data_IF_363972502009
#
_entry.id   IF_363972502009
#
_cell.length_a   1.000
_cell.length_b   1.000
_cell.length_c   1.000
_cell.angle_alpha   90.00
_cell.angle_beta   90.00
_cell.angle_gamma   90.00
#
_symmetry.space_group_name_H-M   'P 1'
#
loop_
_entity.id
_entity.type
_entity.pdbx_description
1 polymer ?
#
# COMPACT_ATOMS: atom_id res chain seq x y z
N UNK A 1 -2.83 -13.50 16.04
CA UNK A 1 -1.88 -12.81 16.08
C UNK A 1 -0.17 -13.65 16.39
N UNK A 2 -0.65 -14.71 16.54
CA UNK A 2 0.50 -15.84 17.64
C UNK A 2 0.71 -16.88 15.88
N UNK A 3 0.42 -16.62 15.21
CA UNK A 3 0.94 -17.34 13.74
C UNK A 3 1.82 -16.67 13.29
N UNK A 4 1.22 -15.17 13.31
CA UNK A 4 2.53 -13.90 13.24
C UNK A 4 3.79 -13.83 13.15
N UNK A 5 3.43 -13.79 14.79
CA UNK A 5 5.02 -14.48 15.82
C UNK A 5 5.48 -15.37 15.67
N UNK A 6 5.06 -16.40 15.30
CA UNK A 6 5.70 -17.35 14.72
C UNK A 6 5.94 -17.69 13.76
N UNK A 7 5.64 -16.82 12.39
CA UNK A 7 6.24 -16.62 10.92
C UNK A 7 7.38 -15.51 11.13
N UNK A 8 6.93 -14.55 11.73
CA UNK A 8 8.18 -13.36 12.20
C UNK A 8 9.87 -14.26 12.70
N UNK A 9 9.47 -15.11 13.63
CA UNK A 9 10.44 -15.64 14.22
C UNK A 9 11.00 -16.62 13.66
N UNK A 10 10.21 -17.52 12.36
CA UNK A 10 11.00 -18.28 11.48
C UNK A 10 11.34 -17.38 10.59
N UNK A 11 11.08 -16.87 10.18
CA UNK A 11 11.48 -15.81 8.86
C UNK A 11 12.98 -15.22 9.86
N UNK A 12 13.13 -14.85 10.95
CA UNK A 12 14.62 -14.25 11.43
C UNK A 12 15.63 -15.31 11.53
N UNK A 13 15.08 -16.41 12.13
CA UNK A 13 16.06 -17.48 11.92
C UNK A 13 16.71 -18.45 10.48
N UNK A 14 15.57 -18.24 9.24
CA UNK A 14 15.86 -18.35 8.20
C UNK A 14 17.13 -17.87 7.63
N UNK A 15 16.94 -16.42 7.56
CA UNK A 15 17.66 -15.21 7.48
C UNK A 15 18.78 -15.33 8.13
N UNK A 16 19.00 -16.01 9.32
CA UNK A 16 20.42 -15.73 10.06
C UNK A 16 21.16 -17.25 9.65
N UNK A 17 20.39 -17.99 9.24
CA UNK A 17 21.09 -19.27 8.78
C UNK A 17 21.27 -19.30 7.43
N UNK A 18 20.75 -18.00 6.32
CA UNK A 18 21.43 -17.91 5.37
C UNK A 18 22.40 -16.54 5.11
N UNK A 19 22.96 -16.15 6.18
CA UNK A 19 23.50 -15.50 6.26
C UNK A 19 23.85 -13.65 6.05
N UNK A 20 22.32 -13.78 5.61
CA UNK A 20 21.72 -12.38 5.08
C UNK A 20 20.83 -11.58 5.94
N UNK A 21 20.68 -11.71 7.31
CA UNK A 21 20.00 -11.23 7.82
C UNK A 21 20.47 -10.03 8.28
N UNK A 22 21.71 -9.63 8.66
CA UNK A 22 22.24 -8.12 8.65
C UNK A 22 21.89 -7.17 7.35
N UNK A 23 21.54 -8.00 6.06
CA UNK A 23 21.37 -6.74 4.95
C UNK A 23 20.12 -7.11 4.43
N UNK A 24 19.39 -7.70 5.47
CA UNK A 24 17.58 -7.17 4.85
C UNK A 24 16.56 -6.86 5.79
N UNK A 25 16.27 -5.72 5.69
CA UNK A 25 15.29 -5.08 6.22
C UNK A 25 13.60 -5.74 6.04
N UNK A 26 13.05 -5.64 6.88
CA UNK A 26 11.42 -6.14 7.45
C UNK A 26 10.50 -5.07 7.43
N UNK A 27 9.90 -5.00 6.64
CA UNK A 27 8.49 -3.65 6.49
C UNK A 27 7.35 -4.78 7.14
N UNK A 28 6.81 -4.17 8.11
CA UNK A 28 5.30 -3.97 8.51
C UNK A 28 4.14 -3.70 8.45
N UNK A 29 3.55 -3.56 7.94
CA UNK A 29 2.17 -2.55 7.73
C UNK A 29 1.03 -3.72 7.72
N UNK A 30 -0.26 -3.14 7.87
CA UNK A 30 -1.87 -3.72 7.98
C UNK A 30 -2.22 -3.56 6.19
N UNK A 31 -2.89 -4.33 6.15
CA UNK A 31 -3.14 -4.10 4.25
C UNK A 31 -4.39 -3.13 4.36
N UNK A 32 -5.38 -3.85 5.25
CA UNK A 32 -6.80 -2.89 6.37
C UNK A 32 -7.19 -3.48 8.05
N UNK A 33 -8.05 -2.66 8.23
CA UNK A 33 -8.73 -3.11 9.69
C UNK A 33 -8.96 -4.39 9.25
N UNK A 34 -9.48 -4.66 11.02
CA UNK A 34 -9.97 -6.05 11.40
C UNK A 34 -11.08 -6.24 11.14
N UNK A 35 -12.16 -6.83 9.84
CA UNK A 35 -13.33 -6.93 9.18
C UNK A 35 -13.75 -7.60 11.06
N UNK A 36 -14.82 -7.86 10.37
CA UNK A 36 -16.05 -8.53 11.53
C UNK A 36 -16.28 -8.16 13.42
N UNK A 37 -14.91 -7.17 13.88
CA UNK A 37 -14.91 -7.05 14.94
C UNK A 37 -16.26 -5.89 14.88
N UNK A 38 -17.21 -5.89 16.25
CA UNK A 38 -18.37 -4.72 16.32
C UNK A 38 -17.46 -3.69 17.20
N UNK A 39 -18.44 -2.47 17.30
CA UNK A 39 -17.73 -1.08 18.26
C UNK A 39 -17.48 -1.80 19.71
N UNK A 40 -18.11 -2.69 20.13
CA UNK A 40 -17.61 -2.75 21.34
C UNK A 40 -16.08 -3.96 21.28
N UNK A 41 -15.78 -4.65 20.66
CA UNK A 41 -14.68 -5.37 20.44
C UNK A 41 -13.75 -4.33 19.99
N UNK A 42 -13.74 -3.33 19.20
CA UNK A 42 -12.97 -2.63 19.01
C UNK A 42 -12.45 -1.47 20.58
N UNK A 43 -13.48 -1.21 21.28
CA UNK A 43 -13.08 -0.27 22.82
C UNK A 43 -12.87 -0.76 23.15
N UNK A 44 -13.35 -2.14 23.12
CA UNK A 44 -12.57 -3.62 24.62
C UNK A 44 -10.85 -3.78 24.48
N UNK A 45 -10.98 -3.78 22.90
CA UNK A 45 -9.18 -3.96 22.84
C UNK A 45 -8.55 -2.33 22.72
N UNK A 46 -9.07 -1.54 22.27
CA UNK A 46 -8.51 -0.10 22.56
C UNK A 46 -8.23 0.26 23.78
N UNK A 47 -8.84 -0.41 24.59
CA UNK A 47 -8.87 0.09 26.54
C UNK A 47 -9.81 1.60 26.26
N UNK A 48 -10.31 2.06 25.25
CA UNK A 48 -11.43 3.49 25.37
C UNK A 48 -12.05 3.55 24.28
N UNK A 49 -13.01 4.28 23.95
CA UNK A 49 -14.28 4.62 23.27
C UNK A 49 -13.69 5.34 21.66
N UNK A 50 -13.08 4.40 21.43
CA UNK A 50 -12.70 5.09 19.69
C UNK A 50 -13.81 5.65 18.45
N UNK A 51 -13.39 7.42 17.88
CA UNK A 51 -13.91 7.30 17.02
C UNK A 51 -13.90 6.94 15.63
N UNK A 52 -15.07 5.81 15.87
CA UNK A 52 -14.79 5.36 14.03
C UNK A 52 -15.07 5.72 13.03
N UNK A 53 -15.14 6.96 12.62
CA UNK A 53 -15.11 7.50 11.60
C UNK A 53 -13.39 7.72 11.19
N UNK A 54 -12.21 7.82 12.29
CA UNK A 54 -10.93 8.15 11.84
C UNK A 54 -10.19 6.85 12.52
N UNK A 55 -10.10 6.21 13.65
CA UNK A 55 -9.64 5.50 14.51
C UNK A 55 -9.42 4.24 14.28
N UNK A 56 -10.96 3.99 13.66
CA UNK A 56 -11.18 2.55 13.16
C UNK A 56 -9.78 2.05 11.93
N UNK A 57 -9.19 3.43 11.01
CA UNK A 57 -8.34 3.14 10.35
C UNK A 57 -6.62 3.51 10.26
N UNK A 58 -6.79 3.76 11.83
CA UNK A 58 -5.34 3.46 12.60
C UNK A 58 -4.38 2.64 11.91
N UNK A 59 -3.64 2.47 11.59
CA UNK A 59 -2.48 1.38 11.25
C UNK A 59 -1.12 1.49 11.67
N UNK A 60 -0.72 0.62 11.88
CA UNK A 60 0.85 0.58 12.19
C UNK A 60 2.14 0.29 11.22
N UNK A 61 2.95 1.10 10.72
CA UNK A 61 4.09 1.03 9.52
C UNK A 61 5.28 0.92 10.46
N UNK A 62 6.17 -0.68 10.53
CA UNK A 62 7.08 -0.73 10.81
C UNK A 62 8.06 -1.15 10.07
N UNK A 63 9.66 -0.64 10.57
CA UNK A 63 10.59 -1.07 9.48
C UNK A 63 11.42 -1.87 10.45
N UNK A 64 11.81 -2.41 10.89
CA UNK A 64 13.22 -2.99 10.70
C UNK A 64 14.68 -3.04 10.36
N UNK A 65 15.55 -2.33 10.68
CA UNK A 65 16.71 -1.88 9.90
C UNK A 65 18.11 -3.10 10.94
N UNK A 66 18.23 -3.66 10.32
CA UNK A 66 19.79 -4.44 10.91
C UNK A 66 20.69 -3.20 11.40
N UNK A 67 21.22 -3.77 12.59
CA UNK A 67 22.23 -2.65 12.97
C UNK A 67 21.77 -0.79 13.45
N UNK A 68 20.08 -0.46 13.51
CA UNK A 68 20.09 0.43 13.96
C UNK A 68 20.06 0.41 15.58
N UNK A 69 20.45 1.25 16.24
CA UNK A 69 20.96 0.92 17.69
C UNK A 69 20.05 1.83 18.42
N UNK A 70 19.25 2.52 17.93
CA UNK A 70 18.39 3.24 18.74
C UNK A 70 16.87 3.12 18.19
N UNK A 71 15.55 3.04 18.39
CA UNK A 71 14.89 3.42 17.92
C UNK A 71 13.50 4.69 17.65
N UNK A 72 13.57 4.94 16.10
CA UNK A 72 13.16 5.65 15.53
C UNK A 72 11.50 6.10 15.72
N UNK A 73 11.17 6.58 16.39
CA UNK A 73 9.31 7.29 16.46
C UNK A 73 9.24 8.25 15.32
N UNK A 74 8.18 8.07 14.65
CA UNK A 74 7.55 9.28 13.85
C UNK A 74 6.42 9.16 14.51
N UNK A 75 6.08 10.68 15.13
CA UNK A 75 4.97 11.06 15.64
C UNK A 75 3.99 12.20 14.11
N UNK A 76 3.86 11.55 12.76
CA UNK A 76 2.89 12.24 12.11
C UNK A 76 1.95 11.33 11.26
N UNK A 77 0.86 12.34 11.07
CA UNK A 77 -0.34 11.37 10.03
C UNK A 77 0.61 10.95 8.82
N UNK A 78 0.41 10.16 8.44
CA UNK A 78 0.69 9.36 6.90
C UNK A 78 0.07 8.70 6.83
N UNK A 79 -0.30 8.12 5.01
CA UNK A 79 -1.12 7.83 4.51
C UNK A 79 -0.70 5.96 4.04
N UNK A 80 -0.84 4.80 3.53
CA UNK A 80 -0.30 3.81 2.82
C UNK A 80 0.33 4.45 1.63
N UNK A 81 0.07 5.11 1.15
CA UNK A 81 0.95 6.10 0.04
C UNK A 81 2.38 6.33 -0.03
N UNK A 82 2.62 7.17 1.23
CA UNK A 82 3.97 7.41 1.86
C UNK A 82 4.59 6.26 2.24
N UNK A 83 4.88 4.86 2.06
CA UNK A 83 4.90 3.97 2.40
C UNK A 83 6.33 3.69 1.10
N UNK A 84 6.00 3.50 -0.28
CA UNK A 84 6.67 3.20 -0.84
C UNK A 84 7.48 4.64 -1.18
N UNK A 85 7.56 5.79 -0.94
CA UNK A 85 8.56 7.07 -1.16
C UNK A 85 9.49 7.28 -0.07
N UNK A 86 9.17 6.42 1.38
CA UNK A 86 9.73 6.69 2.65
C UNK A 86 10.99 5.58 2.47
N UNK A 87 10.80 4.48 1.90
CA UNK A 87 11.27 3.09 1.60
C UNK A 87 12.29 3.52 0.17
N UNK A 88 12.15 4.08 -0.51
CA UNK A 88 13.18 4.77 -1.43
C UNK A 88 13.89 5.46 -1.10
N UNK A 89 13.69 6.60 -0.11
CA UNK A 89 14.76 7.38 0.39
C UNK A 89 15.58 6.87 1.16
N UNK A 90 14.79 5.48 2.17
CA UNK A 90 15.63 5.33 3.17
C UNK A 90 16.54 4.26 2.96
N UNK A 91 16.30 3.80 1.31
CA UNK A 91 17.53 2.56 0.72
C UNK A 91 17.98 3.66 -0.43
N UNK A 92 18.11 5.22 -0.62
CA UNK A 92 18.86 5.56 -1.29
C UNK A 92 18.72 5.36 -2.85
N UNK A 93 17.76 4.93 -3.34
CA UNK A 93 16.83 4.64 -4.35
C UNK A 93 16.73 5.83 -5.39
N UNK A 94 17.36 5.95 -6.38
CA UNK A 94 17.21 7.39 -7.28
C UNK A 94 15.74 7.16 -7.34
N UNK A 95 14.50 8.15 -7.77
CA UNK A 95 13.33 7.60 -8.34
C UNK A 95 12.90 9.16 -8.44
N UNK A 96 11.96 9.26 -9.56
CA UNK A 96 11.24 10.63 -9.51
C UNK A 96 9.93 10.87 -8.78
N UNK A 97 10.17 11.99 -7.60
CA UNK A 97 8.96 12.21 -6.72
C UNK A 97 7.64 11.94 -7.17
N UNK A 98 7.58 12.85 -8.65
CA UNK A 98 6.55 13.53 -9.08
C UNK A 98 5.60 12.38 -9.92
N UNK A 99 5.99 10.80 -9.53
CA UNK A 99 5.47 9.93 -10.36
C UNK A 99 4.89 8.79 -8.94
N UNK A 100 4.98 9.42 -8.09
CA UNK A 100 4.74 8.93 -6.74
C UNK A 100 3.15 9.69 -5.85
N UNK A 101 2.42 9.64 -5.65
CA UNK A 101 1.32 10.16 -4.66
C UNK A 101 1.36 10.58 -3.29
N UNK A 102 2.62 9.66 -2.25
CA UNK A 102 2.83 9.60 -1.28
C UNK A 102 4.22 10.67 -1.10
N UNK A 103 4.31 10.79 -0.24
CA UNK A 103 5.53 11.57 0.21
C UNK A 103 6.38 11.15 1.70
N UNK A 104 7.71 10.98 1.13
CA UNK A 104 8.41 10.53 2.13
C UNK A 104 8.29 11.61 4.07
N UNK A 105 8.07 10.11 5.00
CA UNK A 105 7.33 10.51 6.12
C UNK A 105 8.41 11.59 6.67
N UNK A 106 9.90 11.05 6.76
CA UNK A 106 11.25 12.15 6.86
C UNK A 106 11.11 13.49 6.40
N UNK A 107 10.24 13.97 5.62
CA UNK A 107 10.57 15.10 4.82
C UNK A 107 9.66 16.24 5.44
N UNK A 108 9.73 17.70 5.13
CA UNK A 108 9.21 18.79 5.78
C UNK A 108 8.04 19.11 4.98
N UNK A 109 7.59 17.81 3.92
CA UNK A 109 6.05 18.41 3.20
C UNK A 109 5.09 18.29 4.09
N UNK A 110 4.01 18.22 3.64
CA UNK A 110 2.34 18.17 4.15
C UNK A 110 2.34 16.68 4.64
N UNK A 111 2.25 16.83 5.65
CA UNK A 111 1.75 15.06 6.41
C UNK A 111 0.48 14.90 6.91
N UNK A 112 -0.08 13.70 6.05
CA UNK A 112 -1.47 13.64 6.67
C UNK A 112 -1.96 12.50 6.56
N UNK A 113 -3.35 11.67 7.07
CA UNK A 113 -3.57 10.75 6.67
C UNK A 113 -4.67 11.03 5.98
N UNK A 114 -4.70 10.33 4.76
CA UNK A 114 -6.05 10.39 3.69
C UNK A 114 -6.87 9.26 3.54
N UNK A 115 -8.35 9.21 3.89
CA UNK A 115 -9.58 8.19 3.96
C UNK A 115 -9.72 7.92 2.82
N UNK A 116 -10.60 7.08 2.22
CA UNK A 116 -11.11 6.93 0.76
C UNK A 116 -12.21 7.33 0.52
N UNK A 117 -13.03 8.17 1.13
CA UNK A 117 -13.99 9.29 1.38
C UNK A 117 -13.41 10.72 1.12
N UNK A 118 -12.31 11.01 0.91
CA UNK A 118 -11.49 12.26 1.07
C UNK A 118 -11.60 13.32 2.41
N UNK A 119 -12.03 12.18 3.81
CA UNK A 119 -11.98 12.63 4.98
C UNK A 119 -10.17 12.40 5.00
N UNK A 120 -9.56 13.34 6.13
CA UNK A 120 -8.56 13.42 6.22
C UNK A 120 -7.97 14.05 7.44
N UNK A 121 -6.54 13.54 8.46
CA UNK A 121 -5.96 13.80 9.41
C UNK A 121 -5.27 14.52 9.01
N UNK A 122 -4.65 16.02 10.42
CA UNK A 122 -3.49 16.56 10.13
C UNK A 122 -2.93 16.65 11.29
N UNK A 123 -1.68 17.17 11.85
CA UNK A 123 -1.37 17.59 13.46
C UNK A 123 -2.29 18.23 14.13
N UNK A 124 -2.85 19.29 13.71
CA UNK A 124 -3.69 20.15 13.86
C UNK A 124 -5.15 20.20 13.83
N UNK A 125 -5.51 19.58 12.92
CA UNK A 125 -7.22 19.61 12.59
C UNK A 125 -7.73 18.11 11.41
N UNK A 126 -8.32 17.66 11.97
CA UNK A 126 -9.04 16.24 11.11
C UNK A 126 -10.30 17.13 10.51
N UNK A 127 -10.99 16.58 9.06
CA UNK A 127 -11.78 17.13 8.57
C UNK A 127 -12.78 15.75 8.19
N UNK A 128 -13.69 15.85 8.48
CA UNK A 128 -14.80 14.30 8.07
C UNK A 128 -15.87 14.96 6.84
N UNK A 129 -15.67 14.30 5.84
CA UNK A 129 -16.09 14.38 4.35
C UNK A 129 -17.47 14.24 3.71
N UNK A 130 -17.68 13.25 4.79
CA UNK A 130 -19.05 13.16 4.67
C UNK A 130 -20.39 13.95 5.38
N UNK A 131 -19.33 14.22 6.58
CA UNK A 131 -20.47 15.11 6.93
C UNK A 131 -20.29 16.51 6.95
N UNK A 132 -19.34 17.14 6.28
CA UNK A 132 -18.84 18.40 6.27
C UNK A 132 -18.13 18.97 7.74
N UNK A 133 -18.09 18.42 8.55
CA UNK A 133 -17.17 18.74 9.56
C UNK A 133 -15.57 18.92 9.85
N UNK A 134 -15.09 19.87 10.19
CA UNK A 134 -14.01 20.34 10.82
C UNK A 134 -13.69 20.06 12.06
N UNK A 135 -12.65 19.10 12.61
CA UNK A 135 -12.37 19.20 14.10
C UNK A 135 -10.79 19.93 14.34
N UNK A 136 -10.95 20.89 14.84
CA UNK A 136 -9.14 21.33 15.77
C UNK A 136 -9.40 20.44 16.63
N UNK A 137 -8.15 19.49 16.54
CA UNK A 137 -6.90 18.93 18.05
C UNK A 137 -6.10 19.72 18.41
N UNK A 138 -5.50 20.99 17.71
CA UNK A 138 -4.59 21.29 18.74
C UNK A 138 -4.78 22.50 19.28
N UNK A 139 -4.94 22.43 20.51
CA UNK A 139 -5.67 23.78 21.23
C UNK A 139 -4.73 24.91 20.96
N UNK A 140 -5.44 26.73 20.63
CA UNK A 140 -5.01 27.36 20.27
C UNK A 140 -4.83 27.58 18.66
N UNK A 141 -5.34 26.25 17.68
CA UNK A 141 -5.07 26.38 16.45
C UNK A 141 -6.47 27.00 15.59
N UNK A 142 -6.32 28.20 14.78
CA UNK A 142 -7.37 27.98 14.72
C UNK A 142 -6.95 28.22 12.85
N UNK A 143 -8.53 27.54 12.17
CA UNK A 143 -8.36 26.78 10.74
C UNK A 143 -9.52 27.98 9.90
N UNK A 144 -8.76 28.92 9.16
CA UNK A 144 -9.60 29.26 8.22
C UNK A 144 -10.24 28.96 7.19
N UNK A 145 -10.99 28.44 6.86
CA UNK A 145 -12.13 28.50 5.21
C UNK A 145 -11.38 28.48 4.97
N UNK A 146 -10.35 29.44 3.76
CA UNK A 146 -9.23 29.42 2.90
C UNK A 146 -8.06 28.15 3.13
N UNK A 147 -7.73 27.89 4.43
CA UNK A 147 -7.13 27.13 4.61
C UNK A 147 -7.65 25.54 4.48
N UNK A 148 -8.92 25.30 5.08
CA UNK A 148 -9.48 23.95 4.80
C UNK A 148 -10.00 24.07 3.47
N UNK A 149 -10.46 24.75 2.52
CA UNK A 149 -10.18 24.64 1.36
C UNK A 149 -9.06 24.27 0.62
N UNK A 150 -7.93 24.59 0.65
CA UNK A 150 -6.43 24.46 -0.04
C UNK A 150 -6.32 22.85 0.26
N UNK A 151 -6.63 22.52 1.87
CA UNK A 151 -6.02 21.37 2.27
C UNK A 151 -7.29 20.13 1.48
N UNK A 152 -8.68 20.41 1.05
CA UNK A 152 -9.92 19.71 0.33
C UNK A 152 -8.91 19.80 -0.67
N UNK A 153 -8.87 21.01 -1.67
CA UNK A 153 -8.44 20.83 -3.11
C UNK A 153 -6.74 19.85 -3.43
N UNK A 154 -6.01 19.78 -2.25
CA UNK A 154 -5.19 19.27 -2.06
C UNK A 154 -5.63 17.72 -1.99
N UNK A 155 -6.16 17.24 -1.74
CA UNK A 155 -6.62 15.99 -1.08
C UNK A 155 -7.59 15.19 -2.74
N UNK A 156 -8.52 15.79 -3.02
CA UNK A 156 -8.83 15.97 -4.21
C UNK A 156 -8.45 15.60 -5.31
N UNK A 157 -7.12 16.40 -5.62
CA UNK A 157 -6.07 16.58 -6.74
C UNK A 157 -5.48 15.20 -6.67
N UNK A 158 -5.00 14.95 -5.53
CA UNK A 158 -4.59 13.81 -5.08
C UNK A 158 -5.25 12.50 -5.49
N UNK A 159 -6.34 12.45 -5.61
CA UNK A 159 -7.40 11.19 -6.23
C UNK A 159 -7.53 11.38 -7.81
N UNK A 160 -7.90 13.07 -8.52
CA UNK A 160 -7.57 12.72 -9.68
C UNK A 160 -6.53 12.62 -9.88
N UNK A 161 -5.47 13.01 -9.67
CA UNK A 161 -3.96 12.23 -10.10
C UNK A 161 -4.10 11.18 -10.35
N UNK A 162 -4.31 10.20 -9.33
CA UNK A 162 -4.30 8.71 -9.22
C UNK A 162 -5.13 8.57 -10.47
N UNK A 163 -6.41 8.99 -10.43
CA UNK A 163 -7.43 8.47 -11.72
C UNK A 163 -6.73 8.48 -12.59
N UNK A 164 -6.14 9.81 -12.95
CA UNK A 164 -5.73 10.36 -14.34
C UNK A 164 -4.02 9.13 -14.73
N UNK A 165 -3.35 8.76 -13.98
CA UNK A 165 -2.30 7.94 -14.62
C UNK A 165 -2.90 6.82 -14.38
N UNK A 166 -3.43 6.00 -13.68
CA UNK A 166 -4.61 4.84 -14.25
C UNK A 166 -4.93 4.71 -15.40
N UNK A 167 -5.88 5.80 -15.69
CA UNK A 167 -6.83 5.76 -17.07
C UNK A 167 -6.46 6.39 -18.33
N UNK A 168 -5.29 7.00 -17.99
CA UNK A 168 -4.64 7.81 -19.46
C UNK A 168 -3.15 6.70 -19.64
N UNK A 169 -3.07 5.94 -18.73
CA UNK A 169 -1.17 5.11 -18.98
C UNK A 169 -0.30 6.29 -18.60
N UNK A 170 -0.22 6.87 -17.86
CA UNK A 170 0.36 7.97 -17.84
C UNK A 170 2.50 7.39 -17.64
N UNK A 171 2.76 6.02 -16.57
CA UNK A 171 3.71 5.97 -16.79
C UNK A 171 4.25 5.15 -18.40
N UNK A 172 3.08 4.61 -18.95
CA UNK A 172 3.67 4.07 -20.24
C UNK A 172 4.12 5.24 -21.13
N UNK A 173 3.17 6.57 -20.51
CA UNK A 173 3.61 7.73 -21.61
C UNK A 173 5.03 8.55 -21.28
N UNK A 174 5.44 8.33 -19.72
CA UNK A 174 6.45 8.51 -19.50
C UNK A 174 7.76 8.22 -19.40
N UNK A 175 7.70 6.67 -19.44
CA UNK A 175 8.66 5.96 -19.38
C UNK A 175 9.28 5.20 -21.17
N UNK A 176 8.12 5.14 -21.45
CA UNK A 176 8.01 4.84 -23.43
C UNK A 176 7.28 3.13 -22.99
N UNK A 177 6.75 2.88 -23.83
CA UNK A 177 6.47 0.99 -23.92
C UNK A 177 7.71 0.65 -23.96
N UNK A 178 7.92 -0.23 -22.57
CA UNK A 178 8.85 -1.19 -22.99
C UNK A 178 8.67 -1.87 -23.96
N UNK A 179 9.99 -2.85 -24.57
CA UNK A 179 9.65 -3.26 -25.55
C UNK A 179 9.32 -4.47 -25.59
N UNK A 180 8.79 -5.04 -24.55
CA UNK A 180 8.19 -6.01 -23.88
C UNK A 180 6.50 -5.92 -23.49
N UNK A 181 6.79 -4.65 -24.04
CA UNK A 181 5.01 -3.94 -24.08
C UNK A 181 4.15 -4.02 -25.73
N UNK A 182 4.91 -4.44 -26.48
CA UNK A 182 3.44 -4.91 -27.27
C UNK A 182 3.71 -6.61 -26.91
N UNK A 183 2.40 -6.75 -26.24
CA UNK A 183 1.67 -8.08 -26.07
C UNK A 183 1.59 -7.97 -27.47
N UNK A 184 2.32 -8.92 -28.14
CA UNK A 184 2.08 -9.43 -29.65
C UNK A 184 0.94 -10.28 -29.23
N UNK A 185 -0.90 -10.38 -29.71
CA UNK A 185 -1.62 -10.48 -29.01
C UNK A 185 -1.71 -12.79 -29.78
N UNK A 186 -0.70 -13.00 -29.44
CA UNK A 186 -0.64 -14.13 -29.77
C UNK A 186 -1.18 -15.22 -28.91
N UNK A 187 -1.76 -14.87 -27.63
CA UNK A 187 -2.06 -15.71 -27.08
C UNK A 187 -3.72 -14.61 -26.15
N UNK A 188 -4.85 -15.44 -26.81
CA UNK A 188 -6.21 -15.21 -26.27
C UNK A 188 -6.76 -15.82 -25.27
N UNK A 189 -6.53 -15.73 -24.61
CA UNK A 189 -7.40 -16.25 -23.30
C UNK A 189 -8.36 -15.54 -23.21
N UNK A 190 -10.15 -16.13 -23.46
CA UNK A 190 -10.65 -15.23 -23.51
C UNK A 190 -11.90 -15.29 -22.59
N UNK A 191 -11.04 -15.48 -21.27
CA UNK A 191 -11.50 -15.38 -19.78
C UNK A 191 -11.14 -14.21 -19.45
N UNK A 192 -10.04 -13.68 -19.71
CA UNK A 192 -9.46 -12.83 -19.07
C UNK A 192 -9.33 -11.27 -19.78
N UNK A 193 -10.17 -11.69 -20.83
CA UNK A 193 -10.11 -10.38 -21.53
C UNK A 193 -11.36 -9.36 -20.49
N UNK A 194 -10.66 -7.96 -20.43
CA UNK A 194 -11.04 -6.84 -20.06
C UNK A 194 -11.43 -6.87 -17.98
N UNK A 195 -10.49 -8.21 -17.38
CA UNK A 195 -10.18 -8.06 -15.98
C UNK A 195 -8.97 -7.07 -15.40
N UNK A 196 -9.12 -6.55 -14.32
CA UNK A 196 -8.71 -5.47 -14.11
C UNK A 196 -6.59 -6.06 -13.87
N UNK A 197 -6.19 -7.21 -14.11
CA UNK A 197 -5.47 -7.74 -13.61
C UNK A 197 -5.18 -8.52 -15.48
N UNK A 198 -5.54 -8.29 -16.11
CA UNK A 198 -4.80 -9.19 -17.67
C UNK A 198 -3.29 -8.69 -17.80
N UNK A 199 -2.83 -7.76 -17.66
CA UNK A 199 -1.50 -7.71 -17.95
C UNK A 199 -0.71 -8.78 -17.22
N UNK A 200 -0.90 -8.72 -15.86
CA UNK A 200 -0.16 -9.76 -14.82
C UNK A 200 -0.33 -10.75 -14.88
N UNK A 201 -1.23 -11.55 -15.38
CA UNK A 201 -2.06 -12.73 -15.78
C UNK A 201 -1.04 -13.24 -16.81
N UNK A 202 -0.90 -12.56 -17.79
CA UNK A 202 -0.07 -12.79 -19.02
C UNK A 202 1.66 -12.41 -18.76
N UNK A 203 1.93 -11.74 -18.06
CA UNK A 203 3.19 -11.32 -17.90
C UNK A 203 3.73 -12.81 -16.89
N UNK A 204 2.73 -13.37 -16.06
CA UNK A 204 2.78 -14.46 -15.23
C UNK A 204 2.76 -15.74 -16.04
N UNK A 205 2.19 -15.88 -17.20
CA UNK A 205 2.21 -17.13 -17.98
C UNK A 205 3.30 -17.16 -18.97
N UNK A 206 3.80 -15.98 -19.18
CA UNK A 206 4.99 -16.00 -20.58
C UNK A 206 5.76 -16.27 -19.62
N UNK A 207 6.31 -16.07 -18.54
CA UNK A 207 7.61 -16.48 -17.85
C UNK A 207 7.45 -17.46 -17.09
N UNK A 208 6.80 -18.21 -17.60
CA UNK A 208 6.07 -19.26 -17.03
C UNK A 208 6.35 -20.07 -15.54
N UNK A 209 5.34 -19.10 -15.00
CA UNK A 209 5.21 -18.95 -13.67
C UNK A 209 3.70 -19.58 -12.92
N UNK A 210 2.91 -19.60 -14.59
CA UNK A 210 1.37 -19.80 -13.96
C UNK A 210 1.24 -20.83 -15.67
N UNK A 211 0.15 -21.88 -15.51
CA UNK A 211 -0.27 -22.82 -16.52
C UNK A 211 -1.65 -22.37 -16.27
N UNK A 212 -2.35 -22.13 -17.61
CA UNK A 212 -3.42 -22.11 -18.25
C UNK A 212 -4.23 -23.14 -18.25
N UNK A 213 -5.88 -23.39 -17.80
CA UNK A 213 -6.51 -24.52 -17.70
C UNK A 213 -6.66 -25.15 -19.19
N UNK A 214 -6.57 -24.33 -20.55
CA UNK A 214 -6.66 -24.96 -21.65
C UNK A 214 -6.10 -23.44 -22.58
N UNK A 215 -5.44 -24.08 -23.99
CA UNK A 215 -5.33 -23.36 -24.95
C UNK A 215 -6.21 -21.70 -25.05
N UNK A 216 -7.18 -21.35 -24.72
CA UNK A 216 -7.47 -20.55 -24.64
C UNK A 216 -8.46 -20.15 -23.50
N UNK A 217 -8.16 -20.73 -22.54
CA UNK A 217 -9.23 -20.40 -21.35
C UNK A 217 -7.96 -20.66 -19.97
N UNK A 218 -7.74 -19.31 -19.15
CA UNK A 218 -6.28 -19.52 -18.15
C UNK A 218 -7.47 -19.62 -16.77
N UNK A 219 -8.37 -19.75 -16.69
CA UNK A 219 -9.20 -19.73 -15.23
C UNK A 219 -9.24 -18.52 -13.90
N UNK A 220 -8.89 -17.34 -14.81
CA UNK A 220 -8.49 -15.98 -13.90
C UNK A 220 -9.62 -15.67 -12.66
N UNK A 221 -10.72 -16.32 -12.92
CA UNK A 221 -11.94 -16.40 -11.71
C UNK A 221 -12.33 -17.69 -11.12
N UNK A 222 -11.13 -18.66 -11.25
CA UNK A 222 -11.17 -19.67 -10.41
C UNK A 222 -10.69 -19.87 -8.81
N UNK A 223 -11.17 -20.08 -8.11
CA UNK A 223 -10.10 -19.72 -6.69
C UNK A 223 -9.07 -20.84 -6.87
N UNK A 224 -7.83 -20.07 -5.94
CA UNK A 224 -6.75 -20.72 -6.32
C UNK A 224 -6.79 -21.87 -5.04
N UNK A 225 -6.12 -22.88 -5.18
CA UNK A 225 -5.76 -23.46 -4.57
C UNK A 225 -4.20 -23.33 -3.51
N UNK A 226 -4.20 -23.83 -1.69
CA UNK A 226 -2.73 -23.74 -1.64
C UNK A 226 -1.59 -23.97 -1.98
N UNK A 227 -1.92 -25.31 -2.66
CA UNK A 227 -0.65 -26.16 -3.97
C UNK A 227 -0.49 -24.88 -4.82
N UNK A 228 -1.07 -24.84 -5.38
CA UNK A 228 -0.84 -23.83 -7.01
C UNK A 228 -0.41 -22.85 -6.39
N UNK A 229 -0.81 -21.89 -5.61
CA UNK A 229 -0.01 -20.95 -4.94
C UNK A 229 1.50 -21.20 -4.70
N UNK A 230 1.60 -22.32 -3.91
CA UNK A 230 3.21 -22.22 -3.77
C UNK A 230 4.03 -22.69 -4.68
N UNK A 231 3.24 -23.25 -6.17
CA UNK A 231 4.08 -23.89 -7.04
C UNK A 231 4.09 -22.71 -7.67
N UNK A 232 3.65 -21.59 -7.77
CA UNK A 232 3.91 -20.39 -8.25
C UNK A 232 5.16 -19.67 -7.25
N UNK A 233 5.20 -19.20 -5.90
CA UNK A 233 6.28 -19.00 -5.59
C UNK A 233 7.65 -19.76 -5.92
N UNK A 234 7.39 -21.09 -5.77
CA UNK A 234 8.71 -22.29 -6.37
C UNK A 234 9.19 -22.03 -7.92
N UNK A 235 8.17 -21.37 -8.61
CA UNK A 235 8.68 -21.42 -10.13
C UNK A 235 9.18 -19.78 -10.16
N UNK A 236 8.65 -18.82 -9.36
CA UNK A 236 9.40 -17.16 -9.15
C UNK A 236 10.74 -17.58 -9.08
N UNK A 237 10.86 -18.42 -7.45
CA UNK A 237 11.99 -18.66 -6.85
C UNK A 237 13.00 -19.58 -7.88
N UNK A 238 12.90 -19.27 -8.85
CA UNK A 238 13.75 -20.30 -10.19
C UNK A 238 13.88 -21.62 -9.88
N UNK A 239 13.25 -22.56 -9.18
CA UNK A 239 13.48 -23.93 -8.53
C UNK A 239 12.48 -24.65 -9.81
#
# INVERSE_FOLDING_TARGET
>A
NLELEYALEYLMDRLEQAGIADKTCIVLTNDHYPYGLTEEEYNELAGEDLDTTFERYRNSFICYVPGLRENVYVDEYCSTADILPTLLNLFGVEYDSRLLEGTDIFSSGIHMAILSDQSFITKDFRFDAATETLTVTTPGVTVSDETLDNYRLYVSNKFALSTGILNNDYYGHVFGKTSDGELEDTVVFTDIKNIFNQASVLYMYRNGYVDPISEDTFGGRNVAQVGEYCDVLYRIAGK
#
